data_IF_878898495566
#
_entry.id   IF_878898495566
#
_cell.length_a   1.000
_cell.length_b   1.000
_cell.length_c   1.000
_cell.angle_alpha   90.00
_cell.angle_beta   90.00
_cell.angle_gamma   90.00
#
_symmetry.space_group_name_H-M   'P 1'
#
loop_
_entity.id
_entity.type
_entity.pdbx_description
1 polymer ?
#
# COMPACT_ATOMS: atom_id res chain seq x y z
N UNK A 1 -6.66 -16.01 -14.11
CA UNK A 1 -7.22 -15.77 -15.57
C UNK A 1 -7.00 -16.98 -16.52
N UNK A 2 -7.92 -17.82 -17.41
CA UNK A 2 -7.10 -19.05 -18.34
C UNK A 2 -6.54 -18.58 -19.11
N UNK A 3 -6.62 -17.57 -20.13
CA UNK A 3 -6.03 -17.03 -21.12
C UNK A 3 -5.10 -15.70 -20.96
N UNK A 4 -3.96 -15.69 -20.78
CA UNK A 4 -3.29 -14.57 -20.57
C UNK A 4 -3.35 -13.27 -21.11
N UNK A 5 -3.55 -12.92 -23.07
CA UNK A 5 -4.63 -12.19 -23.37
C UNK A 5 -5.58 -11.55 -22.95
N UNK A 6 -6.65 -12.06 -22.03
CA UNK A 6 -7.36 -11.24 -21.53
C UNK A 6 -6.88 -10.09 -20.04
N UNK A 7 -5.28 -10.60 -20.18
CA UNK A 7 -4.56 -9.37 -18.49
C UNK A 7 -5.27 -8.20 -18.71
N UNK A 8 -5.40 -7.23 -19.99
CA UNK A 8 -5.53 -6.00 -20.06
C UNK A 8 -7.01 -5.35 -19.90
N UNK A 9 -7.99 -6.83 -20.11
CA UNK A 9 -9.75 -6.77 -20.12
C UNK A 9 -9.49 -6.28 -18.50
N UNK A 10 -9.37 -7.37 -18.21
CA UNK A 10 -9.79 -7.77 -16.71
C UNK A 10 -8.94 -6.35 -15.71
N UNK A 11 -7.49 -5.92 -16.01
CA UNK A 11 -7.12 -5.21 -15.52
C UNK A 11 -7.96 -3.59 -15.57
N UNK A 12 -8.39 -3.34 -17.22
CA UNK A 12 -9.03 -2.54 -17.12
C UNK A 12 -10.76 -2.37 -16.44
N UNK A 13 -11.38 -3.48 -16.05
CA UNK A 13 -12.40 -3.37 -15.61
C UNK A 13 -12.61 -3.30 -14.20
N UNK A 14 -11.06 -3.86 -13.41
CA UNK A 14 -10.91 -3.45 -12.09
C UNK A 14 -10.84 -2.32 -11.80
N UNK A 15 -9.93 -1.79 -12.59
CA UNK A 15 -9.69 0.27 -12.24
C UNK A 15 -10.52 0.82 -12.54
N UNK A 16 -11.38 0.57 -13.51
CA UNK A 16 -12.77 1.24 -13.65
C UNK A 16 -13.86 0.88 -12.72
N UNK A 17 -14.46 -0.26 -12.26
CA UNK A 17 -14.93 -0.82 -11.11
C UNK A 17 -14.73 0.11 -9.76
N UNK A 18 -13.55 -0.31 -9.58
CA UNK A 18 -12.74 0.17 -8.17
C UNK A 18 -12.91 1.95 -8.11
N UNK A 19 -12.60 2.61 -9.55
CA UNK A 19 -12.10 3.77 -9.08
C UNK A 19 -13.63 4.44 -9.19
N UNK A 20 -14.65 3.92 -9.50
CA UNK A 20 -15.72 4.39 -10.15
C UNK A 20 -16.67 4.38 -8.09
N UNK A 21 -16.34 2.97 -7.61
CA UNK A 21 -16.66 2.86 -6.57
C UNK A 21 -16.09 3.98 -5.35
N UNK A 22 -14.92 3.88 -5.49
CA UNK A 22 -14.01 5.10 -4.65
C UNK A 22 -14.66 6.93 -4.86
N UNK A 23 -14.91 6.99 -5.93
CA UNK A 23 -15.67 8.08 -6.32
C UNK A 23 -16.94 8.35 -5.99
N UNK A 24 -17.97 7.27 -6.17
CA UNK A 24 -19.34 7.11 -5.73
C UNK A 24 -19.20 7.39 -3.99
N UNK A 25 -18.53 6.74 -3.14
CA UNK A 25 -18.48 6.52 -1.72
C UNK A 25 -18.15 8.16 -1.82
N UNK A 26 -16.45 8.51 -1.77
CA UNK A 26 -16.45 9.80 -1.66
C UNK A 26 -17.52 11.01 -1.90
N UNK A 27 -17.74 11.45 -3.00
CA UNK A 27 -19.09 12.37 -3.56
C UNK A 27 -20.26 12.18 -2.60
N UNK A 28 -20.49 10.78 -2.05
CA UNK A 28 -21.33 10.35 -1.38
C UNK A 28 -21.69 10.88 -0.05
N UNK A 29 -20.40 10.82 1.09
CA UNK A 29 -19.58 11.12 1.81
C UNK A 29 -19.97 12.73 2.08
N UNK A 30 -19.86 12.85 0.91
CA UNK A 30 -19.34 14.48 0.99
C UNK A 30 -20.70 15.27 0.82
N UNK A 31 -21.80 14.65 0.25
CA UNK A 31 -22.91 15.15 0.12
C UNK A 31 -23.65 15.21 1.38
N UNK A 32 -23.46 14.33 1.97
CA UNK A 32 -24.29 13.65 3.05
C UNK A 32 -23.84 14.68 4.52
N UNK A 33 -22.41 14.76 4.37
CA UNK A 33 -22.37 15.14 5.84
C UNK A 33 -21.40 16.53 6.03
N UNK A 34 -20.61 17.35 4.89
CA UNK A 34 -20.18 18.43 3.94
C UNK A 34 -19.25 18.82 4.65
N UNK A 35 -18.13 19.72 3.96
CA UNK A 35 -16.91 20.09 4.27
C UNK A 35 -16.80 19.92 5.86
N UNK A 36 -17.90 20.67 6.30
CA UNK A 36 -17.17 20.85 8.07
C UNK A 36 -17.23 20.00 8.53
N UNK A 37 -18.20 18.55 8.35
CA UNK A 37 -18.09 17.25 9.38
C UNK A 37 -16.99 16.17 8.96
N UNK A 38 -16.51 16.19 7.72
CA UNK A 38 -15.47 14.64 7.01
C UNK A 38 -14.53 15.05 8.17
N UNK A 39 -14.49 14.24 8.99
CA UNK A 39 -13.56 13.34 9.70
C UNK A 39 -12.97 11.97 9.16
N UNK A 40 -11.71 12.38 9.73
CA UNK A 40 -10.20 10.97 9.39
C UNK A 40 -10.37 10.36 10.28
N UNK A 41 -10.53 9.17 10.69
CA UNK A 41 -11.09 8.00 9.51
C UNK A 41 -12.42 8.17 9.88
N UNK A 42 -13.15 8.12 7.97
CA UNK A 42 -14.96 8.28 7.67
C UNK A 42 -15.88 7.58 8.90
N UNK A 43 -15.06 6.22 9.28
CA UNK A 43 -15.88 5.34 9.55
C UNK A 43 -16.42 5.50 11.13
N UNK A 44 -15.95 6.88 11.61
CA UNK A 44 -16.55 7.96 12.62
C UNK A 44 -17.19 8.79 12.86
N UNK A 45 -17.84 9.05 11.67
CA UNK A 45 -18.67 10.15 11.58
C UNK A 45 -20.44 9.74 12.34
N UNK A 46 -21.01 8.48 11.87
CA UNK A 46 -21.64 8.09 12.59
C UNK A 46 -22.31 7.47 14.04
N UNK A 47 -23.13 7.64 14.47
CA UNK A 47 -23.35 7.33 15.45
C UNK A 47 -22.80 6.10 16.08
N UNK A 48 -22.11 6.23 17.76
CA UNK A 48 -21.49 5.29 18.33
C UNK A 48 -22.16 4.00 18.18
N UNK A 49 -23.57 3.36 17.89
CA UNK A 49 -23.67 2.17 17.59
C UNK A 49 -23.48 1.52 16.42
N UNK A 50 -23.63 2.43 15.36
CA UNK A 50 -23.22 2.11 14.17
C UNK A 50 -21.72 1.86 13.62
N UNK A 51 -21.04 3.21 14.26
CA UNK A 51 -19.51 3.15 14.39
C UNK A 51 -18.77 1.82 14.77
N UNK A 52 -19.37 1.13 16.01
CA UNK A 52 -18.59 -0.31 16.23
C UNK A 52 -19.06 -0.79 15.48
N UNK A 53 -20.35 -1.39 14.58
CA UNK A 53 -20.49 -2.15 14.17
C UNK A 53 -19.17 -2.30 12.57
N UNK A 54 -19.46 -0.82 12.19
CA UNK A 54 -18.11 -0.34 11.13
C UNK A 54 -17.19 -1.11 11.30
N UNK A 55 -16.40 -0.56 12.63
CA UNK A 55 -15.54 -0.90 13.28
C UNK A 55 -14.90 -2.21 13.15
N UNK A 56 -15.97 -3.01 13.60
CA UNK A 56 -16.07 -4.53 13.64
C UNK A 56 -15.71 -5.47 12.33
N UNK A 57 -16.67 -4.78 11.38
CA UNK A 57 -16.76 -5.24 9.97
C UNK A 57 -14.97 -4.91 9.43
N UNK A 58 -14.15 -3.53 9.29
CA UNK A 58 -13.01 -2.98 8.62
C UNK A 58 -12.31 -3.89 9.18
N UNK A 59 -12.38 -4.01 10.90
CA UNK A 59 -11.16 -4.92 11.83
C UNK A 59 -11.32 -6.30 10.81
N UNK A 60 -11.92 -6.91 10.36
CA UNK A 60 -11.59 -8.34 9.51
C UNK A 60 -10.74 -8.14 8.25
N UNK A 61 -11.53 -6.72 7.44
CA UNK A 61 -10.95 -6.73 6.32
C UNK A 61 -9.58 -6.34 6.48
N UNK A 62 -9.34 -5.81 7.46
CA UNK A 62 -7.88 -5.28 7.77
C UNK A 62 -6.91 -5.97 7.69
N UNK A 63 -7.55 -6.81 8.92
CA UNK A 63 -6.65 -8.54 9.02
C UNK A 63 -6.65 -9.43 7.98
N UNK A 64 -7.30 -9.41 6.94
CA UNK A 64 -7.38 -10.49 5.85
C UNK A 64 -6.54 -9.50 4.91
N UNK A 65 -6.57 -8.35 4.61
CA UNK A 65 -5.93 -7.49 3.54
C UNK A 65 -4.15 -7.86 4.06
N UNK A 66 -3.83 -7.51 5.20
CA UNK A 66 -2.51 -7.49 5.99
C UNK A 66 -2.12 -8.88 5.77
N UNK A 67 -2.64 -10.02 5.99
CA UNK A 67 -1.91 -11.49 6.05
C UNK A 67 -1.68 -11.91 4.60
N UNK A 68 -2.46 -11.53 3.52
CA UNK A 68 -3.07 -11.61 1.91
C UNK A 68 -1.39 -11.45 1.31
N UNK A 69 -1.09 -10.71 1.28
CA UNK A 69 -0.03 -10.43 0.61
C UNK A 69 1.16 -10.68 1.33
N UNK A 70 1.33 -11.27 2.62
CA UNK A 70 2.58 -11.13 3.35
C UNK A 70 2.68 -13.08 2.96
N UNK A 71 1.04 -13.26 2.91
CA UNK A 71 1.93 -15.08 2.67
C UNK A 71 2.00 -15.07 0.99
N UNK A 72 1.03 -14.21 0.17
CA UNK A 72 1.74 -14.40 -1.58
C UNK A 72 3.18 -13.79 -1.50
N UNK A 73 3.91 -12.83 -1.06
CA UNK A 73 5.34 -12.73 -0.81
C UNK A 73 6.15 -13.67 -0.10
N UNK A 74 5.79 -15.13 0.52
CA UNK A 74 6.32 -15.66 1.48
C UNK A 74 6.24 -16.55 0.29
N UNK A 75 4.89 -16.92 -0.15
CA UNK A 75 5.40 -17.88 -1.60
C UNK A 75 6.14 -18.09 -2.34
N UNK A 76 6.01 -16.03 -3.11
CA UNK A 76 7.24 -15.98 -3.83
C UNK A 76 8.69 -16.42 -3.70
N UNK A 77 8.77 -16.05 -2.64
CA UNK A 77 10.31 -16.55 -2.22
C UNK A 77 10.78 -17.82 -2.27
N UNK A 78 9.42 -18.79 -1.65
CA UNK A 78 9.42 -20.09 -1.54
C UNK A 78 9.65 -20.27 -3.04
N UNK A 79 9.09 -19.80 -4.15
CA UNK A 79 9.17 -20.47 -5.35
C UNK A 79 10.58 -20.56 -6.06
N UNK A 80 10.92 -19.24 -5.76
CA UNK A 80 12.76 -18.64 -6.28
C UNK A 80 13.70 -19.34 -5.82
N UNK A 81 13.83 -19.71 -4.02
CA UNK A 81 14.22 -20.43 -3.69
C UNK A 81 14.66 -22.07 -3.84
N UNK A 82 13.17 -22.61 -4.27
CA UNK A 82 13.15 -23.95 -4.82
C UNK A 82 12.87 -23.95 -5.77
N UNK A 83 13.09 -23.64 -6.64
CA UNK A 83 12.70 -23.11 -8.25
C UNK A 83 13.80 -24.59 -8.36
N UNK A 84 13.38 -25.72 -8.97
CA UNK A 84 13.82 -26.83 -10.17
C UNK A 84 14.02 -28.00 -8.42
N UNK A 85 14.15 -27.55 -7.26
CA UNK A 85 14.13 -28.56 -6.00
C UNK A 85 13.45 -29.76 -5.93
N UNK A 86 13.83 -30.89 -5.89
CA UNK A 86 12.45 -31.30 -5.08
C UNK A 86 11.69 -31.41 -4.19
N UNK A 87 12.06 -30.85 -3.18
CA UNK A 87 11.50 -29.73 -2.28
C UNK A 87 10.24 -29.03 -2.58
N UNK A 88 9.59 -28.53 -3.84
CA UNK A 88 9.44 -27.08 -3.92
C UNK A 88 7.26 -27.83 -3.86
N UNK A 89 7.80 -29.55 -4.57
CA UNK A 89 6.07 -30.37 -4.29
C UNK A 89 6.82 -31.09 -3.21
N UNK A 90 7.15 -31.87 -2.59
CA UNK A 90 7.24 -32.46 -1.54
C UNK A 90 6.54 -32.09 -0.17
N UNK A 91 5.20 -33.05 0.48
CA UNK A 91 4.65 -32.89 1.23
C UNK A 91 5.48 -33.19 2.63
N UNK A 92 6.76 -33.28 2.68
CA UNK A 92 8.07 -34.02 3.92
C UNK A 92 7.37 -33.35 4.58
N UNK A 93 7.96 -33.71 5.92
CA UNK A 93 7.91 -33.22 7.17
C UNK A 93 8.89 -31.69 7.78
N UNK A 94 10.33 -31.97 6.99
CA UNK A 94 10.95 -31.28 6.17
C UNK A 94 10.86 -29.86 5.49
N UNK A 95 9.96 -30.16 4.60
CA UNK A 95 9.52 -29.11 4.05
C UNK A 95 8.25 -28.19 4.67
N UNK A 96 7.78 -28.56 4.89
CA UNK A 96 6.28 -27.91 6.23
C UNK A 96 7.74 -27.49 7.41
N UNK A 97 8.17 -28.05 8.07
CA UNK A 97 9.16 -27.07 9.08
C UNK A 97 9.76 -25.97 8.36
N UNK A 98 10.64 -26.01 7.32
CA UNK A 98 11.34 -25.05 6.44
C UNK A 98 10.38 -23.94 5.85
N UNK A 99 9.17 -24.46 5.56
CA UNK A 99 7.89 -23.10 5.48
C UNK A 99 7.35 -23.00 6.65
N UNK A 100 7.15 -23.41 7.84
CA UNK A 100 7.05 -22.39 8.97
C UNK A 100 8.10 -21.90 9.60
N UNK A 101 9.08 -21.66 9.42
CA UNK A 101 10.36 -21.54 9.32
C UNK A 101 10.88 -20.11 9.19
N UNK A 102 10.18 -20.14 7.60
CA UNK A 102 10.68 -18.78 6.83
C UNK A 102 8.77 -18.28 6.77
N UNK A 103 7.99 -18.38 7.13
CA UNK A 103 6.37 -18.05 7.92
C UNK A 103 7.05 -17.25 8.94
N UNK A 104 8.00 -17.82 9.65
CA UNK A 104 8.19 -17.42 11.15
C UNK A 104 9.14 -15.99 11.27
N UNK A 105 10.22 -16.46 10.31
CA UNK A 105 11.23 -15.34 9.55
C UNK A 105 11.04 -14.31 9.04
N UNK A 106 9.79 -14.22 8.34
CA UNK A 106 9.46 -12.95 7.42
C UNK A 106 8.32 -12.48 8.68
N UNK A 107 7.43 -12.98 9.11
CA UNK A 107 6.94 -12.00 10.60
C UNK A 107 8.08 -11.59 11.42
N UNK A 108 8.47 -12.46 12.07
CA UNK A 108 9.73 -11.63 12.57
C UNK A 108 10.81 -10.49 11.82
N UNK A 109 10.86 -10.62 10.85
CA UNK A 109 11.20 -9.27 9.74
C UNK A 109 10.32 -8.15 9.77
N UNK A 110 9.34 -8.60 9.49
CA UNK A 110 8.28 -6.87 9.77
C UNK A 110 7.72 -6.76 11.23
N UNK A 111 8.09 -8.30 11.65
CA UNK A 111 8.30 -7.75 13.84
C UNK A 111 9.92 -6.47 13.64
N UNK A 112 11.08 -7.02 13.38
CA UNK A 112 12.19 -6.47 13.40
C UNK A 112 11.93 -5.04 12.87
N UNK A 113 11.46 -4.51 11.64
CA UNK A 113 11.33 -3.44 11.12
C UNK A 113 10.69 -2.55 12.06
N UNK A 114 9.63 -2.87 12.79
CA UNK A 114 8.40 -2.52 13.55
C UNK A 114 9.47 -1.90 14.78
N UNK A 115 9.99 -3.35 15.31
CA UNK A 115 10.95 -2.98 16.71
C UNK A 115 12.08 -2.29 16.53
N UNK A 116 12.64 -1.54 15.47
CA UNK A 116 13.47 -0.53 15.35
C UNK A 116 12.91 0.90 15.29
N UNK A 117 11.46 0.66 15.89
CA UNK A 117 10.60 2.03 16.88
C UNK A 117 9.82 1.87 17.55
N UNK A 118 9.50 0.87 18.35
CA UNK A 118 9.00 0.04 19.52
C UNK A 118 8.91 -1.32 19.78
N UNK A 119 9.55 -1.23 21.43
CA UNK A 119 9.54 -2.32 21.90
C UNK A 119 8.33 -2.67 22.89
N UNK A 120 7.08 -2.69 21.90
CA UNK A 120 5.89 -2.85 23.04
C UNK A 120 4.96 -3.99 22.12
N UNK A 121 4.32 -4.96 22.85
CA UNK A 121 3.23 -5.96 22.42
C UNK A 121 2.00 -5.69 23.12
N UNK A 122 1.58 -4.58 22.37
CA UNK A 122 0.13 -3.74 22.68
C UNK A 122 -0.66 -3.57 20.97
N UNK A 123 -0.87 -4.62 20.04
CA UNK A 123 -1.74 -4.03 18.61
C UNK A 123 -2.35 -2.98 18.99
N UNK A 124 -2.98 -2.41 20.20
CA UNK A 124 -4.30 -1.74 20.73
C UNK A 124 -3.98 -0.57 21.08
N UNK A 125 -2.38 -0.28 21.55
CA UNK A 125 -1.87 1.06 21.69
C UNK A 125 -1.16 2.06 20.50
N UNK A 126 -0.86 1.45 19.85
CA UNK A 126 -0.19 2.14 18.15
C UNK A 126 -1.49 2.37 17.37
N UNK A 127 -2.64 1.40 17.89
CA UNK A 127 -3.70 2.02 16.72
C UNK A 127 -4.52 3.20 17.12
N UNK A 128 -4.59 3.21 18.71
CA UNK A 128 -5.10 4.26 19.63
C UNK A 128 -4.26 5.56 19.28
N UNK A 129 -2.74 5.46 18.90
CA UNK A 129 -2.22 6.67 18.70
C UNK A 129 -2.06 7.56 17.28
N UNK A 130 -2.78 5.88 16.18
CA UNK A 130 -2.85 6.73 14.90
C UNK A 130 -4.10 7.36 14.77
N UNK A 131 -5.25 7.17 15.23
CA UNK A 131 -6.47 7.59 15.20
C UNK A 131 -6.82 9.77 14.69
N UNK A 132 -5.72 10.24 15.78
CA UNK A 132 -5.64 11.18 15.22
C UNK A 132 -5.02 11.98 14.28
N UNK A 133 -3.97 11.20 13.85
CA UNK A 133 -3.30 11.18 12.51
C UNK A 133 -3.42 10.46 11.17
N UNK A 134 -3.71 9.80 11.52
CA UNK A 134 -4.51 8.47 10.24
C UNK A 134 -4.18 9.18 8.86
N UNK A 135 -4.98 10.59 8.40
CA UNK A 135 -4.74 11.04 7.28
C UNK A 135 -3.53 11.41 6.94
N UNK A 136 -2.63 12.08 8.10
CA UNK A 136 -1.27 12.25 7.52
C UNK A 136 -0.10 11.03 7.66
N UNK A 137 -0.63 10.04 8.67
CA UNK A 137 -0.21 8.57 8.00
C UNK A 137 -0.58 8.10 6.25
N UNK A 138 -1.56 7.84 6.50
CA UNK A 138 -1.54 7.62 5.25
C UNK A 138 -1.15 8.29 3.75
N UNK A 139 -1.04 9.69 3.89
CA UNK A 139 -0.14 10.25 2.81
C UNK A 139 1.02 10.43 3.11
N UNK A 140 2.24 9.73 4.09
CA UNK A 140 3.25 9.26 4.37
C UNK A 140 3.33 8.08 3.45
N UNK A 141 2.53 6.84 4.33
CA UNK A 141 2.44 5.61 3.62
C UNK A 141 2.65 5.39 1.76
N UNK A 142 1.16 6.25 1.68
CA UNK A 142 1.18 6.52 0.21
C UNK A 142 2.41 6.96 -0.48
N UNK A 143 2.20 8.02 -0.30
CA UNK A 143 3.78 9.12 -0.86
C UNK A 143 5.12 8.24 -1.37
N UNK A 144 5.61 7.04 -0.15
CA UNK A 144 6.59 6.29 0.22
C UNK A 144 6.69 4.94 -0.66
N UNK A 145 5.75 4.30 -0.74
CA UNK A 145 5.19 3.15 -0.90
C UNK A 145 4.39 2.87 -2.04
N UNK A 146 3.12 3.39 -2.20
CA UNK A 146 2.17 3.28 -2.92
C UNK A 146 2.72 3.56 -4.59
N UNK A 147 3.07 5.23 -4.40
CA UNK A 147 3.97 5.88 -5.51
C UNK A 147 4.99 5.20 -6.37
N UNK A 148 6.19 4.22 -4.83
CA UNK A 148 6.86 3.60 -5.87
C UNK A 148 6.37 2.16 -6.59
N UNK A 149 5.19 1.59 -5.86
CA UNK A 149 5.44 0.51 -6.14
C UNK A 149 4.24 0.31 -7.54
N UNK A 150 3.34 1.23 -7.40
CA UNK A 150 2.35 1.18 -8.83
C UNK A 150 2.91 2.06 -9.67
N UNK A 151 3.62 3.18 -9.29
CA UNK A 151 4.49 4.10 -10.51
C UNK A 151 5.68 4.20 -10.56
N UNK A 152 6.20 4.69 -9.98
CA UNK A 152 7.58 4.36 -10.08
C UNK A 152 8.16 3.23 -10.15
N UNK A 153 8.15 2.31 -9.81
CA UNK A 153 9.03 1.16 -10.45
C UNK A 153 8.45 0.28 -11.93
N UNK A 154 6.99 0.42 -12.03
CA UNK A 154 6.34 0.65 -13.61
C UNK A 154 7.09 1.34 -14.76
N UNK A 155 7.12 2.46 -14.52
CA UNK A 155 7.64 3.21 -15.07
C UNK A 155 9.26 3.23 -15.22
N UNK A 156 10.19 3.22 -14.54
CA UNK A 156 11.67 2.07 -14.49
C UNK A 156 11.87 1.06 -14.72
N UNK A 157 11.03 -0.39 -14.75
CA UNK A 157 10.92 -1.57 -15.68
C UNK A 157 10.04 -1.38 -17.13
N UNK A 158 9.69 -0.43 -17.22
CA UNK A 158 9.35 0.13 -18.78
C UNK A 158 10.49 0.57 -19.57
N UNK A 159 11.74 1.40 -19.08
CA UNK A 159 12.38 1.99 -19.40
C UNK A 159 13.61 1.02 -19.44
N UNK A 160 13.99 0.33 -18.79
CA UNK A 160 15.02 -0.92 -18.20
C UNK A 160 14.88 -2.00 -19.88
N UNK A 161 13.37 -2.16 -19.96
CA UNK A 161 13.33 -2.88 -20.71
C UNK A 161 12.83 -3.09 -22.49
N UNK A 162 12.56 -1.64 -22.35
CA UNK A 162 13.14 -1.09 -24.09
C UNK A 162 14.74 -0.50 -24.43
N UNK A 163 15.21 -0.46 -23.33
CA UNK A 163 16.88 -0.59 -23.67
C UNK A 163 17.39 -0.22 -25.09
N UNK A 164 18.39 0.42 -25.48
CA UNK A 164 18.56 -0.21 -27.13
C UNK A 164 19.53 -1.25 -26.50
N UNK A 165 18.99 -2.41 -27.84
CA UNK A 165 20.04 -4.03 -27.52
C UNK A 165 19.31 -4.62 -26.36
N UNK A 166 17.88 -4.47 -26.07
CA UNK A 166 17.43 -5.65 -24.96
C UNK A 166 16.48 -6.60 -26.17
N UNK A 167 16.36 -7.67 -25.93
CA UNK A 167 15.64 -8.47 -26.52
C UNK A 167 14.41 -8.82 -27.01
N UNK A 168 13.30 -7.45 -26.56
CA UNK A 168 12.24 -6.73 -26.43
C UNK A 168 12.43 -5.27 -27.61
N UNK A 169 13.51 -4.62 -27.55
CA UNK A 169 13.74 -3.88 -28.06
C UNK A 169 14.34 -3.27 -28.71
N UNK A 170 15.12 -3.95 -30.39
CA UNK A 170 16.45 -3.94 -30.80
C UNK A 170 17.03 -2.77 -31.36
N UNK A 171 15.60 -1.60 -31.78
CA UNK A 171 15.21 -0.31 -32.13
C UNK A 171 15.33 0.83 -31.12
N UNK A 172 15.68 0.69 -29.94
CA UNK A 172 15.97 1.42 -28.45
C UNK A 172 14.35 2.26 -28.49
N UNK A 173 14.78 3.24 -27.59
CA UNK A 173 13.69 3.69 -26.76
C UNK A 173 12.98 5.19 -27.98
N UNK A 174 13.61 5.15 -29.13
CA UNK A 174 13.59 6.51 -30.13
C UNK A 174 13.20 5.49 -31.76
N UNK A 175 13.11 4.53 -31.47
CA UNK A 175 12.95 3.40 -32.92
C UNK A 175 11.62 3.88 -33.26
N UNK A 176 10.60 4.45 -32.76
CA UNK A 176 9.05 4.24 -33.66
C UNK A 176 8.07 5.83 -32.64
N UNK A 177 7.56 6.61 -33.20
CA UNK A 177 6.65 7.88 -32.25
C UNK A 177 6.02 7.69 -31.49
N UNK A 178 5.58 6.16 -31.18
CA UNK A 178 4.99 5.15 -30.46
C UNK A 178 5.26 5.17 -29.57
N UNK A 179 6.67 4.84 -29.50
CA UNK A 179 7.56 4.16 -28.15
C UNK A 179 8.55 5.29 -27.65
N UNK A 180 8.58 6.64 -28.66
CA UNK A 180 9.17 7.56 -28.25
C UNK A 180 7.43 8.53 -26.99
N UNK A 181 6.74 8.69 -27.43
CA UNK A 181 5.93 8.63 -26.86
C UNK A 181 5.24 7.81 -25.48
N UNK A 182 5.26 7.10 -25.39
CA UNK A 182 5.70 5.79 -24.45
C UNK A 182 6.98 6.13 -23.41
N UNK A 183 7.83 6.11 -23.87
CA UNK A 183 9.37 7.09 -23.37
C UNK A 183 8.81 8.17 -22.70
N UNK A 184 8.56 9.07 -22.73
CA UNK A 184 8.32 10.49 -22.27
C UNK A 184 7.36 9.93 -21.54
N UNK A 185 6.17 9.44 -21.24
CA UNK A 185 5.15 9.17 -20.74
C UNK A 185 5.91 8.22 -19.47
N UNK A 186 6.60 7.23 -19.43
CA UNK A 186 7.25 6.38 -18.67
C UNK A 186 8.46 7.52 -17.69
N UNK A 187 9.07 8.40 -18.70
CA UNK A 187 9.96 8.99 -17.61
C UNK A 187 9.44 10.62 -17.05
N UNK A 188 8.24 10.53 -17.38
CA UNK A 188 7.37 11.66 -16.45
C UNK A 188 6.72 10.81 -15.31
N UNK A 189 6.29 9.61 -15.75
CA UNK A 189 5.50 9.22 -14.26
C UNK A 189 6.48 8.78 -13.39
N UNK A 190 8.27 8.65 -13.67
CA UNK A 190 8.80 7.79 -12.11
C UNK A 190 9.32 9.62 -11.94
N UNK A 191 9.25 10.40 -12.88
CA UNK A 191 9.68 12.38 -12.26
C UNK A 191 8.90 12.80 -11.09
N UNK A 192 7.03 12.13 -11.69
CA UNK A 192 5.95 12.53 -10.87
C UNK A 192 6.22 11.49 -9.25
N UNK A 193 6.97 10.11 -9.75
CA UNK A 193 7.10 9.12 -8.31
C UNK A 193 8.19 10.26 -7.33
N UNK A 194 9.27 10.34 -7.94
CA UNK A 194 10.26 11.11 -6.89
C UNK A 194 9.70 12.54 -6.75
N UNK A 195 9.39 13.26 -6.95
CA UNK A 195 8.67 14.56 -6.80
C UNK A 195 7.50 14.18 -5.82
N UNK A 196 6.58 13.65 -5.57
CA UNK A 196 5.83 12.89 -4.73
C UNK A 196 6.07 12.46 -3.27
N UNK A 197 7.06 11.42 -3.54
CA UNK A 197 7.19 11.15 -2.39
C UNK A 197 7.93 11.86 -1.38
N UNK A 198 8.94 13.44 -1.89
CA UNK A 198 9.36 14.08 -0.34
C UNK A 198 8.17 15.41 -0.10
N UNK A 199 7.42 15.62 -1.27
CA UNK A 199 6.35 16.56 -1.12
C UNK A 199 5.25 15.60 -0.02
N UNK A 200 4.66 14.22 0.04
CA UNK A 200 3.90 13.88 0.57
C UNK A 200 4.37 13.83 1.95
N UNK A 201 5.68 13.29 2.49
CA UNK A 201 6.21 13.60 3.42
C UNK A 201 6.07 14.98 4.05
N UNK A 202 6.30 15.87 3.32
CA UNK A 202 6.46 17.54 3.60
C UNK A 202 5.21 17.88 4.04
N UNK A 203 4.39 17.13 3.55
CA UNK A 203 2.61 18.09 4.18
C UNK A 203 2.03 17.35 4.77
N UNK A 204 2.54 16.06 5.09
CA UNK A 204 2.20 15.18 6.44
C UNK A 204 2.62 16.04 8.01
N UNK A 205 3.99 16.17 7.28
CA UNK A 205 4.92 16.58 8.88
C UNK A 205 4.36 18.05 9.06
N UNK A 206 4.06 18.97 8.25
CA UNK A 206 3.43 20.08 8.67
C UNK A 206 2.16 19.75 8.85
N UNK A 207 1.05 19.04 8.68
CA UNK A 207 -0.15 19.10 9.03
C UNK A 207 -0.49 18.38 10.28
N UNK A 208 0.78 17.78 10.83
CA UNK A 208 1.18 17.06 12.21
C UNK A 208 1.58 18.45 12.80
N UNK A 209 2.60 19.17 12.78
CA UNK A 209 2.88 20.35 13.43
C UNK A 209 2.04 21.21 13.53
N UNK A 210 1.08 21.52 12.23
CA UNK A 210 0.03 22.23 12.77
C UNK A 210 -1.23 21.73 13.96
N UNK A 211 -1.64 20.22 13.98
CA UNK A 211 -2.29 20.42 14.86
C UNK A 211 -1.21 20.05 16.16
N UNK A 212 -0.40 20.08 16.65
CA UNK A 212 0.26 20.42 17.56
C UNK A 212 0.07 22.02 18.07
N UNK A 213 0.42 22.90 17.24
CA UNK A 213 0.01 24.10 17.35
C UNK A 213 -1.72 24.84 18.01
N UNK A 214 -2.32 23.88 17.08
CA UNK A 214 -3.76 24.42 17.55
C UNK A 214 -4.06 23.56 18.67
N UNK A 215 -3.56 23.26 18.92
CA UNK A 215 -3.97 22.08 20.00
C UNK A 215 -5.05 20.93 20.09
N UNK A 216 -5.21 20.63 19.09
CA UNK A 216 -5.63 19.69 18.65
C UNK A 216 -5.56 18.24 18.90
N UNK A 217 -4.06 18.02 19.73
CA UNK A 217 -3.35 17.20 19.95
C UNK A 217 -2.74 17.56 21.21
N UNK A 218 -3.30 16.84 21.91
CA UNK A 218 -2.83 16.64 23.65
C UNK A 218 -1.12 15.75 23.71
N UNK A 219 0.15 16.66 24.49
CA UNK A 219 1.31 15.94 24.58
C UNK A 219 1.67 14.24 24.18
N UNK A 220 2.67 14.08 23.43
CA UNK A 220 2.76 12.36 23.19
C UNK A 220 2.79 11.70 24.03
N UNK A 221 1.70 10.74 24.11
CA UNK A 221 1.28 9.23 25.14
C UNK A 221 0.60 10.16 26.35
N UNK A 222 -0.18 11.38 26.15
CA UNK A 222 -1.77 11.82 27.24
C UNK A 222 -2.47 11.12 26.70
N UNK A 223 -2.97 10.63 27.44
CA UNK A 223 -4.72 9.81 27.83
C UNK A 223 -5.29 11.18 27.49
N UNK A 224 -6.51 11.26 26.41
CA UNK A 224 -7.56 12.71 26.53
C UNK A 224 -8.51 11.81 27.50
N UNK A 225 -8.85 12.83 28.52
CA UNK A 225 -9.74 12.56 29.66
C UNK A 225 -10.24 13.53 28.83
N UNK A 226 -11.85 12.32 28.72
CA UNK A 226 -12.91 13.18 27.91
C UNK A 226 -13.87 13.45 29.11
#
# INVERSE_FOLDING_TARGET
MKNPNDFKKSLAVVQVVSTSFYIIIGVGVYVLVGDANVVSPALSIPSHKVETIAYAIAMISIIVSGVIPVLNGLKQLWLELFRGKPMLTSNGWKANALWIFMAFVTWMFGKCVLYLFAFFDNQGFVLSQLIPFFSSLLSIIASVTVVWFTFGLSGVIWLADNKKYSHRSPSGWFGNTGKMCMTLLSAFIVLMAVVITPLGIYSAAESIKEGYREGSYSHPFACRVT
#
